data_IF_379643895861
#
_entry.id   IF_379643895861
#
_cell.length_a   1.000
_cell.length_b   1.000
_cell.length_c   1.000
_cell.angle_alpha   90.00
_cell.angle_beta   90.00
_cell.angle_gamma   90.00
#
_symmetry.space_group_name_H-M   'P 1'
#
loop_
_entity.id
_entity.type
_entity.pdbx_description
1 polymer ?
#
# COMPACT_ATOMS: atom_id res chain seq x y z
N UNK A 1 2.29 5.54 6.27
CA UNK A 1 0.80 6.41 5.82
C UNK A 1 0.50 6.46 4.50
N UNK A 2 -0.33 6.36 3.76
CA UNK A 2 0.09 6.89 2.60
C UNK A 2 0.45 7.40 1.91
N UNK A 3 0.24 8.60 2.20
CA UNK A 3 0.60 9.83 1.69
C UNK A 3 2.61 9.89 2.35
N UNK A 4 3.25 9.11 3.13
CA UNK A 4 4.43 9.30 3.18
C UNK A 4 5.29 8.81 1.88
N UNK A 5 4.53 7.29 1.73
CA UNK A 5 5.41 6.14 1.29
C UNK A 5 5.26 6.67 -0.58
N UNK A 6 4.29 7.42 -0.83
CA UNK A 6 4.02 7.91 -1.82
C UNK A 6 4.68 9.53 -2.47
N UNK A 7 5.11 9.86 -1.21
CA UNK A 7 6.18 11.44 -1.11
C UNK A 7 7.69 11.05 -1.17
N UNK A 8 7.77 9.94 -0.67
CA UNK A 8 9.33 8.85 -0.83
C UNK A 8 9.51 8.65 -1.68
N UNK A 9 8.65 7.82 -2.68
CA UNK A 9 8.35 6.99 -4.21
C UNK A 9 8.45 8.65 -5.30
N UNK A 10 7.76 9.48 -4.85
CA UNK A 10 7.57 10.18 -5.81
C UNK A 10 8.44 11.42 -5.84
N UNK A 11 8.64 11.99 -4.74
CA UNK A 11 9.85 13.46 -4.77
C UNK A 11 11.28 13.31 -4.44
N UNK A 12 11.73 13.64 -5.25
CA UNK A 12 13.40 13.45 -5.28
C UNK A 12 14.03 14.41 -4.28
N UNK A 13 13.21 15.46 -5.15
CA UNK A 13 14.24 17.06 -4.68
C UNK A 13 12.53 17.92 -3.63
N UNK A 14 12.79 18.30 -2.54
CA UNK A 14 11.57 19.37 -1.55
C UNK A 14 11.85 20.45 -2.60
N UNK A 15 11.20 20.86 -3.24
CA UNK A 15 10.97 22.56 -3.86
C UNK A 15 9.97 23.11 -3.49
N UNK A 16 9.76 24.30 -3.51
CA UNK A 16 8.27 25.10 -3.16
C UNK A 16 7.03 24.26 -3.92
N UNK A 17 7.30 23.73 -5.07
CA UNK A 17 5.81 23.30 -5.78
C UNK A 17 6.54 21.84 -6.21
N UNK A 18 5.32 21.06 -6.18
CA UNK A 18 5.52 19.49 -7.18
C UNK A 18 5.75 20.25 -8.38
N UNK A 19 6.69 18.92 -8.89
CA UNK A 19 6.72 19.07 -10.80
C UNK A 19 5.69 18.55 -11.22
N UNK A 20 5.05 18.47 -12.81
CA UNK A 20 4.03 17.87 -12.82
C UNK A 20 4.38 16.57 -12.93
N UNK A 21 5.71 15.80 -13.33
CA UNK A 21 6.23 14.59 -13.23
C UNK A 21 5.88 13.98 -11.71
N UNK A 22 6.02 14.69 -10.61
CA UNK A 22 5.57 14.10 -9.38
C UNK A 22 4.02 14.34 -8.77
N UNK A 23 3.88 15.87 -9.00
CA UNK A 23 2.12 15.40 -9.07
C UNK A 23 1.33 13.95 -10.10
N UNK A 24 1.92 13.64 -11.20
CA UNK A 24 1.53 12.45 -12.08
C UNK A 24 1.94 11.51 -11.34
N UNK A 25 2.96 11.48 -10.97
CA UNK A 25 3.33 10.08 -10.07
C UNK A 25 2.82 9.67 -8.60
N UNK A 26 2.51 10.68 -7.94
CA UNK A 26 1.94 10.81 -6.61
C UNK A 26 0.48 10.15 -6.79
N UNK A 27 -0.32 10.78 -8.16
CA UNK A 27 -2.01 10.19 -8.73
C UNK A 27 -1.61 8.77 -8.59
N UNK A 28 -0.69 8.66 -9.15
CA UNK A 28 -0.91 7.13 -9.78
C UNK A 28 -0.45 6.12 -8.62
N UNK A 29 0.59 6.49 -8.07
CA UNK A 29 1.25 5.91 -6.69
C UNK A 29 -0.19 5.44 -5.83
N UNK A 30 -1.12 6.87 -5.46
CA UNK A 30 -2.01 6.46 -4.75
C UNK A 30 -3.08 5.26 -4.92
N UNK A 31 -3.58 5.72 -6.15
CA UNK A 31 -4.45 4.95 -6.59
C UNK A 31 -3.94 3.15 -6.93
N UNK A 32 -2.52 3.08 -7.39
CA UNK A 32 -2.18 1.44 -7.55
C UNK A 32 -1.66 1.10 -5.61
N UNK A 33 -1.57 1.97 -4.44
CA UNK A 33 -1.61 1.73 -3.18
C UNK A 33 -2.58 0.92 -2.14
N UNK A 34 -4.02 1.74 -2.73
CA UNK A 34 -5.12 1.51 -2.71
C UNK A 34 -5.77 0.49 -3.38
N UNK A 35 -5.59 0.14 -4.34
CA UNK A 35 -5.67 -1.17 -5.35
C UNK A 35 -5.24 -2.43 -4.91
N UNK A 36 -3.76 -2.41 -4.33
CA UNK A 36 -2.80 -3.16 -3.70
C UNK A 36 -3.35 -3.80 -2.09
N UNK A 37 -3.87 -2.92 -1.95
CA UNK A 37 -4.26 -2.59 -0.22
C UNK A 37 -5.62 -3.93 -0.34
N UNK A 38 -6.48 -3.19 -1.35
CA UNK A 38 -7.84 -3.86 -1.52
C UNK A 38 -7.44 -5.18 -1.84
N UNK A 39 -6.26 -5.61 -2.53
CA UNK A 39 -5.85 -7.00 -3.00
C UNK A 39 -5.33 -7.78 -2.08
N UNK A 40 -4.55 -7.55 -1.21
CA UNK A 40 -3.90 -7.99 -0.27
C UNK A 40 -5.23 -8.38 1.33
N UNK A 41 -5.80 -7.34 1.40
CA UNK A 41 -7.42 -7.61 2.38
C UNK A 41 -7.90 -8.74 1.83
N UNK A 42 -8.27 -8.40 0.84
CA UNK A 42 -9.42 -9.56 -0.24
C UNK A 42 -8.81 -11.02 -0.14
N UNK A 43 -6.96 -11.26 -0.56
CA UNK A 43 -6.49 -12.32 -0.50
C UNK A 43 -6.98 -13.26 1.45
N UNK A 44 -6.43 -12.33 2.24
CA UNK A 44 -6.66 -12.34 3.71
C UNK A 44 -7.99 -12.86 3.83
N UNK A 45 -9.04 -12.04 3.48
CA UNK A 45 -9.92 -12.73 3.99
C UNK A 45 -10.39 -13.80 3.01
N UNK A 46 -9.60 -14.68 1.93
CA UNK A 46 -10.12 -15.65 1.54
C UNK A 46 -9.43 -16.48 1.82
N UNK A 47 -8.03 -16.30 2.69
CA UNK A 47 -7.23 -17.28 3.42
C UNK A 47 -8.43 -18.18 4.43
N UNK A 48 -8.52 -19.52 4.19
CA UNK A 48 -8.91 -20.13 5.46
C UNK A 48 -8.34 -20.11 6.30
N UNK A 49 -8.73 -19.09 7.47
CA UNK A 49 -8.12 -18.89 8.73
C UNK A 49 -8.26 -20.33 9.47
N UNK A 50 -7.06 -20.57 9.71
CA UNK A 50 -7.20 -21.46 10.63
C UNK A 50 -7.70 -21.17 11.91
N UNK A 51 -8.74 -21.85 11.43
CA UNK A 51 -9.77 -21.86 12.57
C UNK A 51 -8.55 -22.09 13.91
N UNK A 52 -8.54 -21.58 14.98
CA UNK A 52 -7.87 -21.77 16.36
C UNK A 52 -8.37 -22.57 16.74
N UNK A 53 -8.35 -24.11 16.41
CA UNK A 53 -8.37 -25.56 16.97
C UNK A 53 -7.35 -26.35 16.23
N UNK A 54 -6.31 -26.62 16.56
CA UNK A 54 -4.98 -27.60 16.06
C UNK A 54 -3.85 -27.00 16.37
N UNK A 55 -3.45 -26.22 16.89
CA UNK A 55 -2.07 -26.32 17.29
C UNK A 55 -1.68 -27.27 18.63
N UNK A 56 -2.23 -28.48 18.80
CA UNK A 56 -1.38 -29.61 19.57
C UNK A 56 0.23 -29.42 19.29
N UNK A 57 0.64 -29.44 20.51
CA UNK A 57 1.95 -29.21 21.21
C UNK A 57 1.57 -30.45 21.88
N UNK A 58 1.78 -31.74 21.18
CA UNK A 58 2.03 -33.26 21.82
C UNK A 58 3.58 -33.31 21.09
#
# INVERSE_FOLDING_TARGET
MLTSDCFDTCVDYPGQKLGSRAEKCITNCVERLIDTNNFVMNRMARLPTPSTSEINFD
#
